data_IF_731515945414
#
_entry.id   IF_731515945414
#
_cell.length_a   1.000
_cell.length_b   1.000
_cell.length_c   1.000
_cell.angle_alpha   90.00
_cell.angle_beta   90.00
_cell.angle_gamma   90.00
#
_symmetry.space_group_name_H-M   'P 1'
#
loop_
_entity.id
_entity.type
_entity.pdbx_description
1 polymer ?
#
# COMPACT_ATOMS: atom_id res chain seq x y z
N UNK A 1 -2.88 15.89 -16.09
CA UNK A 1 -3.91 15.74 -17.08
C UNK A 1 -2.52 15.64 -18.65
N UNK A 2 -0.90 16.12 -17.76
CA UNK A 2 -0.36 15.37 -19.43
C UNK A 2 0.57 13.86 -19.27
N UNK A 3 0.03 13.20 -18.79
CA UNK A 3 0.54 11.78 -18.61
C UNK A 3 -0.25 11.17 -19.37
N UNK A 4 -1.29 11.26 -20.45
CA UNK A 4 -2.80 10.28 -20.57
C UNK A 4 -2.06 10.68 -21.81
N UNK A 5 -1.33 11.41 -22.62
CA UNK A 5 -1.03 11.68 -24.25
C UNK A 5 -0.12 11.27 -24.40
N UNK A 6 1.15 10.35 -23.70
CA UNK A 6 1.99 9.67 -24.31
C UNK A 6 1.53 7.93 -24.58
N UNK A 7 0.66 7.68 -24.02
CA UNK A 7 0.30 6.29 -24.82
C UNK A 7 -0.51 6.30 -25.94
N UNK A 8 -1.52 7.29 -26.23
CA UNK A 8 -2.36 7.69 -27.81
C UNK A 8 -1.27 7.49 -28.20
N UNK A 9 -0.34 8.60 -28.72
CA UNK A 9 0.72 8.72 -30.12
C UNK A 9 1.59 7.61 -30.48
N UNK A 10 1.81 6.63 -29.50
CA UNK A 10 2.02 5.15 -29.69
C UNK A 10 1.72 4.19 -31.07
N UNK A 11 0.12 4.47 -31.04
CA UNK A 11 -0.47 3.80 -32.09
C UNK A 11 -0.11 4.03 -33.71
N UNK A 12 -0.21 4.09 -33.98
CA UNK A 12 0.25 4.96 -35.39
C UNK A 12 1.30 4.31 -36.16
N UNK A 13 2.41 3.23 -35.16
CA UNK A 13 3.34 2.58 -36.15
C UNK A 13 3.53 1.18 -35.74
N UNK A 14 2.86 0.47 -36.57
CA UNK A 14 2.73 -0.80 -36.92
C UNK A 14 3.79 -1.85 -35.89
N UNK A 15 3.25 -2.97 -35.43
CA UNK A 15 3.57 -3.97 -34.91
C UNK A 15 4.84 -3.88 -33.70
N UNK A 16 3.88 -3.17 -32.73
CA UNK A 16 4.95 -3.94 -31.31
C UNK A 16 3.47 -4.50 -30.48
N UNK A 17 3.18 -5.89 -31.06
CA UNK A 17 2.89 -6.76 -29.78
C UNK A 17 3.46 -6.50 -28.62
N UNK A 18 2.62 -6.55 -27.63
CA UNK A 18 3.01 -6.73 -25.91
C UNK A 18 3.38 -5.83 -25.22
N UNK A 19 3.05 -4.44 -25.63
CA UNK A 19 3.25 -2.93 -24.65
C UNK A 19 1.68 -2.70 -23.86
N UNK A 20 1.13 -3.57 -23.43
CA UNK A 20 0.10 -3.22 -22.80
C UNK A 20 0.09 -2.17 -21.78
N UNK A 21 0.10 -0.99 -21.59
CA UNK A 21 -0.22 0.16 -20.92
C UNK A 21 -1.19 -0.17 -19.63
N UNK A 22 -1.17 -0.82 -18.39
CA UNK A 22 -1.57 -1.35 -18.01
C UNK A 22 -1.61 -0.31 -16.70
N UNK A 23 -2.34 0.47 -16.18
CA UNK A 23 -2.02 2.02 -15.01
C UNK A 23 -2.27 0.62 -14.09
N UNK A 24 -0.27 0.99 -13.87
CA UNK A 24 -0.40 0.17 -12.28
C UNK A 24 -0.48 1.30 -11.34
N UNK A 25 -1.53 1.60 -11.21
CA UNK A 25 -1.88 2.44 -10.54
C UNK A 25 -3.19 1.45 -9.45
N UNK A 26 -2.42 0.90 -8.96
CA UNK A 26 -3.26 -0.08 -7.56
C UNK A 26 -1.80 -1.01 -7.11
N UNK A 27 -1.54 -0.44 -5.84
CA UNK A 27 -0.83 -1.23 -4.93
C UNK A 27 -0.89 -2.60 -5.06
N UNK A 28 0.27 -3.63 -5.20
CA UNK A 28 -0.13 -4.47 -5.32
C UNK A 28 0.22 -4.83 -3.41
N UNK A 29 -1.34 -5.06 -2.97
CA UNK A 29 -2.04 -6.17 -1.94
C UNK A 29 -1.21 -7.32 -2.32
N UNK A 30 -0.63 -8.05 -1.80
CA UNK A 30 -0.37 -9.69 -1.82
C UNK A 30 -1.93 -10.01 -1.45
N UNK A 31 -2.01 -11.16 -2.32
CA UNK A 31 -3.79 -12.15 -2.51
C UNK A 31 -3.22 -13.18 -1.68
N UNK A 32 -3.41 -13.41 0.24
CA UNK A 32 -3.24 -13.77 0.55
C UNK A 32 -4.33 -14.12 1.33
N UNK A 33 -5.52 -14.68 1.41
CA UNK A 33 -7.02 -14.74 2.13
C UNK A 33 -6.69 -15.61 3.11
N UNK A 34 -5.62 -14.92 3.93
CA UNK A 34 -5.75 -14.78 5.58
C UNK A 34 -6.17 -13.64 6.05
N UNK A 35 -7.34 -13.74 6.58
CA UNK A 35 -7.63 -11.86 7.22
C UNK A 35 -6.48 -11.23 8.45
N UNK A 36 -5.19 -10.82 7.52
CA UNK A 36 -4.55 -10.29 8.10
C UNK A 36 -4.91 -9.00 8.23
N UNK A 37 -5.38 -8.91 9.76
CA UNK A 37 -5.76 -7.12 10.33
C UNK A 37 -4.24 -6.42 10.21
N UNK A 38 -4.61 -5.15 9.43
CA UNK A 38 -3.61 -4.40 9.47
C UNK A 38 -3.75 -2.91 10.19
N UNK A 39 -3.04 -2.74 11.22
CA UNK A 39 -3.27 -1.75 11.98
C UNK A 39 -2.54 -0.51 11.42
N UNK A 40 -2.34 0.86 11.40
CA UNK A 40 -2.07 2.31 11.49
C UNK A 40 -0.46 1.71 12.27
N UNK A 41 0.56 2.28 11.64
CA UNK A 41 2.00 2.28 12.29
C UNK A 41 2.48 3.24 13.24
N UNK A 42 1.30 3.71 13.84
CA UNK A 42 1.71 4.81 15.00
C UNK A 42 2.06 3.98 16.31
N UNK A 43 3.02 5.29 17.03
CA UNK A 43 3.23 4.89 18.66
C UNK A 43 2.79 6.19 19.48
N UNK A 44 2.71 5.42 20.44
CA UNK A 44 2.70 6.19 21.25
C UNK A 44 3.81 5.90 22.43
N UNK A 45 4.08 7.46 23.53
CA UNK A 45 4.86 7.33 24.04
C UNK A 45 4.53 7.32 25.82
N UNK A 46 5.30 6.47 26.58
CA UNK A 46 5.22 5.83 27.82
C UNK A 46 5.80 7.38 28.76
N UNK A 47 4.86 6.92 29.74
CA UNK A 47 5.70 8.01 30.91
C UNK A 47 6.98 7.74 31.56
N UNK A 48 7.45 6.56 31.36
CA UNK A 48 9.30 6.12 31.52
C UNK A 48 9.46 6.29 30.26
N UNK A 49 9.26 7.18 29.13
CA UNK A 49 9.92 7.43 27.77
C UNK A 49 10.23 6.41 26.32
N UNK A 50 9.41 4.76 27.27
CA UNK A 50 9.63 3.98 26.20
C UNK A 50 8.71 4.51 25.10
N UNK A 51 8.27 3.59 23.73
CA UNK A 51 7.37 3.56 22.94
C UNK A 51 6.70 2.71 22.33
N UNK A 52 5.46 2.24 22.32
CA UNK A 52 4.27 1.29 22.64
C UNK A 52 4.25 1.62 21.03
N UNK A 53 3.41 0.23 20.25
CA UNK A 53 2.67 0.13 18.66
C UNK A 53 1.43 -0.25 19.06
N UNK A 54 0.42 -0.70 17.95
CA UNK A 54 -0.54 -0.92 18.40
C UNK A 54 -0.57 -2.77 18.15
N UNK A 55 -1.47 -3.38 18.50
CA UNK A 55 -1.73 -4.69 19.11
C UNK A 55 -2.71 -5.33 17.87
N UNK A 56 -2.52 -6.09 16.91
CA UNK A 56 -3.39 -6.52 15.98
C UNK A 56 -4.47 -7.78 17.04
N UNK A 57 -4.11 -8.00 17.86
CA UNK A 57 -4.75 -8.94 18.26
C UNK A 57 -5.56 -8.32 19.24
N UNK A 58 -5.66 -7.40 19.81
CA UNK A 58 -7.11 -5.86 20.96
C UNK A 58 -7.00 -5.06 19.84
N UNK A 59 -7.68 -5.49 19.00
CA UNK A 59 -8.85 -4.34 18.03
C UNK A 59 -7.96 -3.32 17.49
N UNK A 60 -6.07 -3.24 17.32
CA UNK A 60 -5.40 -2.40 16.90
C UNK A 60 -5.52 -1.07 17.78
N UNK A 61 -6.07 -1.14 19.33
CA UNK A 61 -5.10 -0.25 20.49
C UNK A 61 -3.84 -0.52 21.17
N UNK A 62 -3.42 0.60 21.77
CA UNK A 62 -2.23 0.78 22.10
C UNK A 62 -1.65 -0.31 22.69
N UNK A 63 -0.69 -0.99 22.74
CA UNK A 63 -0.33 -2.11 23.76
C UNK A 63 0.25 -1.34 25.54
N UNK A 64 -0.01 -2.01 26.12
CA UNK A 64 0.37 -1.62 27.61
C UNK A 64 1.79 -0.92 28.00
N UNK A 65 1.89 -0.18 28.73
CA UNK A 65 3.21 0.29 28.77
C UNK A 65 3.63 -0.63 29.80
N UNK A 66 5.47 -0.51 29.89
CA UNK A 66 6.54 -1.33 30.34
C UNK A 66 6.21 -1.01 32.12
#
# INVERSE_FOLDING_TARGET
>A
MKKQFICVLALLSAAILLSSCTPQGASSAPENAGDQIVCTADVQECSDGSFVGRDVNNNCEFKECP
#
